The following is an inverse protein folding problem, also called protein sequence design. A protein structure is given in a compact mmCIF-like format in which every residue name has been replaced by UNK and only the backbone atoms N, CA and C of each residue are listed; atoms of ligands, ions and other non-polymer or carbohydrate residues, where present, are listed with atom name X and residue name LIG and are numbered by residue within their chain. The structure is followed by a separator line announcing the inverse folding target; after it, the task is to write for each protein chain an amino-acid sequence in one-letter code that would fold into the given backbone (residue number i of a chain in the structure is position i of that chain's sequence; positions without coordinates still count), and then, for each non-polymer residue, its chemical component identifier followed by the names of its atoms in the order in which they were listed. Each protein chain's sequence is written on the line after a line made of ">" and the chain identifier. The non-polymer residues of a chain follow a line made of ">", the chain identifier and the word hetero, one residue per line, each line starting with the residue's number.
data_IF_768829054244
#
_entry.id   IF_768829054244
#
_cell.length_a   1.000
_cell.length_b   1.000
_cell.length_c   1.000
_cell.angle_alpha   90.00
_cell.angle_beta   90.00
_cell.angle_gamma   90.00
#
_symmetry.space_group_name_H-M   'P 1'
#
loop_
_entity.id
_entity.type
_entity.pdbx_description
1 polymer ?
#
# COMPACT_ATOMS: atom_id res chain seq x y z
N UNK A 1 4.27 -9.15 -29.15
CA UNK A 1 3.86 -8.14 -28.11
C UNK A 1 4.55 -6.87 -28.20
N UNK A 2 4.05 -5.87 -28.38
CA UNK A 2 5.19 -4.42 -28.85
C UNK A 2 6.28 -4.55 -27.43
N UNK A 3 6.85 -4.77 -27.70
CA UNK A 3 8.64 -4.71 -26.71
C UNK A 3 8.57 -2.97 -27.32
N UNK A 4 7.92 -2.13 -26.20
CA UNK A 4 8.26 -0.66 -26.39
C UNK A 4 8.47 -0.10 -24.60
N UNK A 5 9.27 0.21 -24.53
CA UNK A 5 9.62 0.98 -23.23
C UNK A 5 8.66 2.45 -22.90
N UNK A 6 6.78 1.74 -22.99
CA UNK A 6 6.32 3.01 -23.05
C UNK A 6 5.20 1.98 -21.79
N UNK A 7 4.86 2.74 -20.80
CA UNK A 7 3.98 2.44 -19.73
C UNK A 7 2.61 2.19 -20.64
N UNK A 8 2.04 1.36 -20.45
CA UNK A 8 1.27 0.62 -20.94
C UNK A 8 0.09 0.77 -20.13
N UNK A 9 -0.83 2.22 -20.39
CA UNK A 9 -1.67 2.81 -20.12
C UNK A 9 -3.19 2.00 -20.71
N UNK A 10 -4.34 1.37 -19.67
CA UNK A 10 -4.90 0.66 -20.09
C UNK A 10 -6.17 1.69 -19.21
N UNK A 11 -7.64 1.48 -20.15
CA UNK A 11 -8.68 2.02 -19.56
C UNK A 11 -9.77 0.94 -18.72
N UNK A 12 -10.86 1.57 -18.39
CA UNK A 12 -12.12 0.67 -17.87
C UNK A 12 -12.69 -0.35 -19.29
N UNK A 13 -12.74 -1.26 -19.38
CA UNK A 13 -13.20 -2.50 -20.37
C UNK A 13 -12.11 -2.77 -21.21
N UNK A 14 -10.76 -1.92 -21.25
CA UNK A 14 -10.06 -2.08 -22.42
C UNK A 14 -9.54 -3.56 -22.37
N UNK A 15 -9.57 -4.09 -23.69
CA UNK A 15 -9.00 -6.42 -23.87
C UNK A 15 -7.37 -5.78 -24.03
N UNK A 16 -6.57 -6.12 -22.63
CA UNK A 16 -5.43 -6.58 -22.74
C UNK A 16 -4.86 -7.61 -23.72
N UNK A 17 -5.33 -8.87 -22.91
CA UNK A 17 -4.36 -10.24 -23.33
C UNK A 17 -5.60 -11.24 -23.38
N UNK A 18 -5.60 -12.18 -23.86
CA UNK A 18 -6.20 -13.02 -24.78
C UNK A 18 -5.69 -14.65 -22.98
N UNK A 19 -6.50 -15.28 -22.16
CA UNK A 19 -6.13 -16.02 -21.19
C UNK A 19 -5.85 -17.16 -21.63
N UNK A 20 -4.19 -17.11 -21.97
CA UNK A 20 -3.59 -18.77 -22.02
C UNK A 20 -3.15 -19.19 -20.83
N UNK A 21 -3.66 -20.51 -21.07
CA UNK A 21 -2.81 -21.63 -19.82
C UNK A 21 -2.36 -20.38 -18.99
N UNK A 22 -1.16 -19.90 -19.05
CA UNK A 22 -0.51 -20.00 -18.15
C UNK A 22 -0.21 -18.25 -17.67
N UNK A 23 -1.67 -17.55 -18.52
CA UNK A 23 -2.20 -16.16 -17.63
C UNK A 23 -2.83 -15.94 -17.11
N UNK A 24 -2.88 -15.55 -15.78
CA UNK A 24 -4.20 -14.94 -14.79
C UNK A 24 -4.41 -13.63 -14.72
N UNK A 25 -5.90 -13.63 -14.78
CA UNK A 25 -6.22 -11.82 -13.85
C UNK A 25 -5.79 -11.46 -12.54
N UNK A 26 -4.90 -10.90 -12.42
CA UNK A 26 -4.48 -10.35 -11.24
C UNK A 26 -5.77 -8.77 -10.89
N UNK A 27 -4.99 -8.15 -9.66
CA UNK A 27 -5.44 -6.75 -10.03
C UNK A 27 -6.14 -5.67 -10.36
N UNK A 28 -7.14 -5.41 -10.69
CA UNK A 28 -7.44 -4.60 -11.33
C UNK A 28 -7.74 -5.03 -12.96
N UNK A 29 -7.68 -6.23 -12.80
CA UNK A 29 -7.64 -6.63 -14.51
C UNK A 29 -9.46 -8.10 -14.25
N UNK A 30 -10.01 -8.16 -15.03
CA UNK A 30 -10.96 -9.51 -15.02
C UNK A 30 -11.87 -10.13 -16.18
N UNK A 31 -11.69 -11.87 -15.94
CA UNK A 31 -11.71 -12.56 -17.13
C UNK A 31 -12.64 -12.19 -17.76
N UNK A 32 -13.28 -12.66 -19.12
CA UNK A 32 -14.45 -12.35 -19.61
C UNK A 32 -14.32 -13.17 -21.20
N UNK A 33 -14.92 -14.24 -21.07
CA UNK A 33 -15.05 -14.89 -22.35
C UNK A 33 -13.94 -15.23 -22.88
N UNK A 34 -12.70 -15.65 -22.28
CA UNK A 34 -11.67 -15.97 -22.73
C UNK A 34 -10.44 -14.87 -22.75
N UNK A 35 -11.02 -13.54 -22.99
CA UNK A 35 -10.02 -12.54 -22.54
C UNK A 35 -9.53 -12.08 -21.65
N UNK A 36 -8.78 -10.89 -20.92
CA UNK A 36 -8.48 -10.26 -19.69
C UNK A 36 -8.92 -8.94 -19.96
N UNK A 37 -9.92 -8.02 -19.33
CA UNK A 37 -10.56 -7.07 -19.49
C UNK A 37 -9.78 -6.29 -18.47
N UNK A 38 -9.12 -5.24 -18.47
CA UNK A 38 -8.92 -3.84 -17.18
C UNK A 38 -10.17 -3.84 -16.38
N UNK A 39 -10.81 -4.02 -15.59
CA UNK A 39 -11.50 -3.16 -14.64
C UNK A 39 -11.14 -1.65 -14.01
N UNK A 40 -9.78 -1.38 -13.89
CA UNK A 40 -9.34 -0.07 -13.58
C UNK A 40 -8.62 0.74 -14.71
N UNK A 41 -8.58 1.94 -14.63
CA UNK A 41 -7.68 2.80 -15.51
C UNK A 41 -6.27 2.88 -14.99
N UNK A 42 -5.13 2.34 -15.45
CA UNK A 42 -3.43 2.48 -15.00
C UNK A 42 -2.76 2.12 -15.57
N UNK A 43 -2.08 1.58 -15.19
CA UNK A 43 -0.80 1.25 -16.39
C UNK A 43 -1.03 -0.68 -15.71
N UNK A 44 -0.97 -0.98 -16.68
CA UNK A 44 -0.45 -2.52 -16.94
C UNK A 44 1.07 -3.00 -16.41
N UNK A 45 0.82 -3.77 -15.50
CA UNK A 45 2.38 -4.69 -14.97
C UNK A 45 2.17 -5.89 -15.24
N UNK A 46 2.60 -6.95 -15.95
CA UNK A 46 2.93 -8.22 -15.89
C UNK A 46 3.90 -8.80 -14.92
N UNK A 47 3.17 -9.27 -14.02
CA UNK A 47 3.52 -9.90 -12.82
C UNK A 47 4.13 -11.13 -13.37
N UNK A 48 5.66 -12.20 -13.52
CA UNK A 48 5.66 -13.23 -13.47
C UNK A 48 5.80 -14.45 -12.13
N UNK A 49 5.02 -15.25 -12.07
CA UNK A 49 5.31 -16.10 -11.14
C UNK A 49 5.35 -17.88 -11.17
N UNK A 50 5.88 -18.36 -10.56
CA UNK A 50 6.31 -19.90 -10.67
C UNK A 50 5.52 -20.48 -11.70
N UNK A 51 4.00 -20.66 -11.20
CA UNK A 51 3.37 -21.19 -12.44
C UNK A 51 2.17 -20.63 -13.54
N UNK A 52 3.08 -19.39 -13.85
CA UNK A 52 1.72 -18.18 -14.71
C UNK A 52 2.63 -16.87 -14.32
N UNK A 53 1.79 -15.94 -15.37
CA UNK A 53 2.02 -14.55 -15.46
C UNK A 53 0.95 -14.16 -15.33
N UNK A 54 0.55 -13.11 -14.37
CA UNK A 54 -0.49 -12.25 -13.72
C UNK A 54 -0.56 -11.18 -14.09
N UNK A 55 -1.33 -10.77 -14.89
CA UNK A 55 -1.56 -9.34 -15.23
C UNK A 55 -2.11 -8.47 -14.18
N UNK A 56 -1.25 -7.41 -13.91
CA UNK A 56 -1.96 -6.70 -13.08
C UNK A 56 -2.53 -5.05 -13.57
N UNK A 57 -3.35 -4.42 -13.40
CA UNK A 57 -3.72 -2.39 -13.07
C UNK A 57 -3.65 -1.83 -12.25
N UNK A 58 -2.44 -1.24 -11.98
CA UNK A 58 -2.51 -0.46 -11.02
C UNK A 58 -2.51 1.18 -11.09
N UNK A 59 -3.47 1.62 -10.76
CA UNK A 59 -3.34 3.34 -10.36
C UNK A 59 -2.16 3.81 -9.93
N UNK A 60 -0.73 4.58 -11.26
CA UNK A 60 -0.10 5.06 -10.31
C UNK A 60 0.41 5.81 -8.85
N UNK A 61 -1.09 5.53 -7.98
CA UNK A 61 -0.72 5.34 -6.35
C UNK A 61 -0.12 4.11 -6.13
N UNK A 62 1.21 4.00 -5.39
CA UNK A 62 2.15 2.79 -4.79
C UNK A 62 1.12 2.44 -3.83
N UNK A 63 0.79 0.98 -4.05
CA UNK A 63 0.14 0.31 -3.10
C UNK A 63 0.23 0.22 -1.93
N UNK A 64 -0.96 0.35 -1.23
CA UNK A 64 -1.21 0.08 0.00
C UNK A 64 -0.76 -0.48 0.53
N UNK A 65 0.50 -0.47 1.17
CA UNK A 65 1.28 -1.50 2.59
C UNK A 65 0.38 -1.48 3.16
N UNK A 66 0.39 -2.80 3.74
CA UNK A 66 0.04 -3.11 5.46
C UNK A 66 0.77 -2.78 6.41
N UNK A 67 0.52 -2.10 7.53
CA UNK A 67 1.57 -2.00 8.34
C UNK A 67 1.76 -3.33 9.24
N UNK A 68 2.62 -4.21 9.13
CA UNK A 68 2.99 -5.24 10.30
C UNK A 68 3.58 -5.11 11.17
N UNK A 69 3.37 -6.41 12.41
CA UNK A 69 3.84 -5.86 13.56
C UNK A 69 5.87 -5.89 13.77
N UNK A 70 6.36 -5.35 14.42
CA UNK A 70 7.44 -4.91 13.94
C UNK A 70 8.40 -3.57 13.27
N UNK A 71 7.05 -3.00 12.22
CA UNK A 71 7.29 -2.36 11.33
C UNK A 71 7.67 -0.59 12.11
N UNK A 72 8.68 0.01 12.10
CA UNK A 72 8.53 1.62 12.26
C UNK A 72 7.67 2.41 11.15
N UNK A 73 6.73 2.74 12.13
CA UNK A 73 6.36 3.78 11.66
C UNK A 73 6.14 5.29 12.01
N UNK A 74 6.16 6.37 11.08
CA UNK A 74 5.73 7.63 11.24
C UNK A 74 4.23 7.96 11.47
N UNK A 75 3.85 8.75 12.57
CA UNK A 75 2.58 8.94 13.38
C UNK A 75 2.35 10.60 13.44
N UNK A 76 1.52 11.36 13.31
CA UNK A 76 0.92 12.35 13.87
C UNK A 76 0.05 12.36 14.60
N UNK A 77 0.43 13.01 15.59
CA UNK A 77 -0.81 12.80 17.10
C UNK A 77 -1.79 13.29 17.11
N UNK A 78 -3.00 13.24 16.97
CA UNK A 78 -4.07 13.53 16.65
C UNK A 78 -5.14 14.44 18.02
N UNK A 79 -4.82 13.32 19.13
CA UNK A 79 -5.35 13.64 20.37
C UNK A 79 -4.69 12.83 21.54
N UNK A 80 -4.21 13.63 22.50
CA UNK A 80 -3.21 12.97 23.93
C UNK A 80 -4.83 13.13 25.41
N UNK A 81 -5.08 11.84 25.11
CA UNK A 81 -5.34 11.16 26.69
C UNK A 81 -4.45 11.24 28.07
N UNK A 82 -5.04 11.07 29.10
CA UNK A 82 -3.96 10.79 30.20
C UNK A 82 -3.16 9.41 30.09
N UNK A 83 -4.17 8.20 29.50
CA UNK A 83 -3.64 6.89 29.58
C UNK A 83 -3.10 6.49 28.01
N UNK A 84 -3.79 7.13 27.19
CA UNK A 84 -3.44 6.86 25.91
C UNK A 84 -3.59 8.13 24.48
N UNK A 85 -2.56 7.91 23.86
CA UNK A 85 -2.75 8.89 22.44
C UNK A 85 -3.10 8.13 21.31
N UNK A 86 -4.24 8.96 20.57
CA UNK A 86 -4.60 8.37 19.21
C UNK A 86 -3.97 9.25 18.28
N UNK A 87 -3.39 8.35 17.15
CA UNK A 87 -2.16 8.64 16.19
C UNK A 87 -2.85 8.44 14.79
N UNK A 88 -2.40 9.18 13.72
CA UNK A 88 -2.94 8.89 12.82
C UNK A 88 -1.48 8.38 11.77
N UNK A 89 -1.54 7.47 11.25
CA UNK A 89 -0.25 6.83 10.98
C UNK A 89 -0.24 7.33 9.35
N UNK A 90 0.93 8.06 8.77
CA UNK A 90 1.19 8.45 7.89
C UNK A 90 2.13 7.36 6.18
N UNK A 91 3.30 7.17 7.18
CA UNK A 91 4.46 6.10 6.99
C UNK A 91 4.83 4.94 7.65
N UNK A 92 5.00 4.13 6.92
CA UNK A 92 5.90 2.84 7.58
C UNK A 92 6.59 2.64 6.74
N UNK A 93 7.93 2.79 7.60
CA UNK A 93 9.36 2.71 6.67
C UNK A 93 9.63 4.05 6.11
N UNK A 94 9.91 3.55 4.48
CA UNK A 94 10.41 4.68 3.45
C UNK A 94 9.22 4.68 3.00
N UNK A 95 7.87 4.19 2.79
CA UNK A 95 6.67 4.21 2.19
C UNK A 95 5.68 4.79 2.82
N UNK A 96 5.13 5.39 1.87
CA UNK A 96 3.94 6.69 2.50
C UNK A 96 2.43 5.92 2.13
N UNK A 97 1.89 5.99 2.98
CA UNK A 97 0.52 4.52 3.10
C UNK A 97 -0.09 6.19 2.40
N UNK A 98 -0.93 5.20 1.11
CA UNK A 98 -2.23 5.80 0.69
C UNK A 98 -3.37 6.61 1.51
N UNK A 99 -3.70 5.32 2.33
CA UNK A 99 -4.83 6.04 3.53
C UNK A 99 -4.09 5.92 4.76
N UNK A 100 -4.23 6.90 5.48
CA UNK A 100 -3.50 7.22 6.80
C UNK A 100 -4.57 6.08 7.71
N UNK A 101 -3.57 5.68 8.59
CA UNK A 101 -4.57 4.35 9.52
C UNK A 101 -4.34 4.91 10.43
N UNK A 102 -5.44 5.00 11.50
CA UNK A 102 -5.38 5.65 13.10
C UNK A 102 -4.84 4.16 14.13
N UNK A 103 -4.06 4.94 15.19
CA UNK A 103 -3.63 4.55 16.25
C UNK A 103 -3.48 4.09 17.10
N UNK A 104 -2.97 3.74 18.06
CA UNK A 104 -3.52 4.02 20.02
C UNK A 104 -2.37 4.05 20.52
N UNK A 105 -1.53 4.80 21.13
CA UNK A 105 -0.03 4.52 22.09
C UNK A 105 -0.65 4.55 23.54
N UNK A 106 -0.31 3.66 24.09
CA UNK A 106 -0.79 3.21 25.47
C UNK A 106 0.69 4.09 26.19
N UNK A 107 0.16 4.68 27.45
CA UNK A 107 1.43 5.29 28.82
C UNK A 107 2.12 4.13 28.67
N UNK A 108 2.05 3.02 29.21
CA UNK A 108 2.75 1.72 29.41
C UNK A 108 3.31 1.41 28.32
N UNK A 109 3.16 2.07 27.17
CA UNK A 109 4.13 0.94 26.17
C UNK A 109 5.51 2.99 25.50
N UNK A 110 5.28 4.13 26.56
CA UNK A 110 5.95 5.13 26.06
C UNK A 110 6.97 4.44 27.10
N UNK A 111 8.36 4.42 26.91
CA UNK A 111 9.55 4.90 27.73
C UNK A 111 9.75 5.83 27.55
N UNK A 112 10.23 6.67 28.67
CA UNK A 112 10.55 7.67 28.99
C UNK A 112 12.10 7.97 28.20
N UNK A 113 12.15 8.30 26.80
CA UNK A 113 13.90 9.03 26.46
C UNK A 113 13.19 10.33 26.30
N UNK A 114 14.33 11.08 27.67
CA UNK A 114 13.96 12.40 27.78
C UNK A 114 12.78 13.28 27.14
N UNK A 115 11.80 13.70 28.45
CA UNK A 115 10.79 14.16 28.68
C UNK A 115 11.31 15.89 28.46
N UNK A 116 11.38 16.31 26.63
CA UNK A 116 11.46 17.74 26.28
C UNK A 116 10.00 18.26 26.05
N UNK A 117 9.87 19.25 27.23
CA UNK A 117 8.82 20.36 27.46
C UNK A 117 8.25 20.65 26.27
N UNK A 118 7.99 20.44 24.87
CA UNK A 118 7.18 20.77 23.91
C UNK A 118 6.67 20.18 23.35
N UNK A 119 5.32 19.53 22.80
CA UNK A 119 4.83 18.68 21.96
C UNK A 119 5.00 19.12 20.07
N UNK A 120 6.62 18.82 19.88
CA UNK A 120 6.82 18.81 18.54
C UNK A 120 8.07 17.98 18.41
N UNK A 121 7.66 17.21 17.56
CA UNK A 121 8.74 15.81 16.75
C UNK A 121 9.42 15.04 17.68
N UNK A 122 8.41 14.08 18.48
CA UNK A 122 8.37 12.74 18.52
C UNK A 122 8.84 11.70 17.39
N UNK A 123 10.07 12.08 16.87
CA UNK A 123 9.84 10.26 16.37
C UNK A 123 9.63 9.01 17.06
N UNK A 124 8.46 9.41 17.01
CA UNK A 124 7.96 7.82 17.48
C UNK A 124 8.32 6.63 16.87
N UNK A 125 9.51 5.88 16.65
CA UNK A 125 9.50 5.30 15.89
C UNK A 125 8.51 3.95 16.52
N UNK A 126 7.47 3.90 16.20
CA UNK A 126 6.15 3.21 16.93
C UNK A 126 6.67 1.51 16.23
N UNK A 127 7.70 0.62 17.14
CA UNK A 127 7.23 -0.79 16.57
C UNK A 127 6.16 -1.14 16.83
N UNK A 128 5.43 -1.51 16.09
CA UNK A 128 3.69 -2.23 15.81
C UNK A 128 4.29 -3.54 16.97
N UNK A 129 3.90 -4.05 17.97
CA UNK A 129 3.91 -4.87 18.77
C UNK A 129 2.48 -6.20 18.67
#
# INVERSE_FOLDING_TARGET
>A
MKSGNGHIVCVPGQRICEVSGNILAGEGTYTFNKYIYASLAGQVTVVPTEDGQVVKVTLGRQGTVMPEAGSVVTCRVLSVNPNQATVLIICVGSNKLHSPVSGTVKKQNVRDYQIDTRCTIVFVQMTLF
#
